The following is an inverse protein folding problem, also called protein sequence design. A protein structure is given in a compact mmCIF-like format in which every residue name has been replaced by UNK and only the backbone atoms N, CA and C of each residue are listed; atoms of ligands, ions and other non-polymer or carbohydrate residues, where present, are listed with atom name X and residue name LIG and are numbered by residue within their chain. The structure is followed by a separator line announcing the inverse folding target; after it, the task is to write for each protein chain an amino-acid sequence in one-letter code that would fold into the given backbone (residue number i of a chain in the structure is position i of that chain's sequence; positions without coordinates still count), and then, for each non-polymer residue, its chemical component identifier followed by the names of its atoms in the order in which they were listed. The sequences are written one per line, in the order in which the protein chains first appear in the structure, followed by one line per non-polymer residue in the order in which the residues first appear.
data_IF_773607646822
#
_entry.id   IF_773607646822
#
_cell.length_a   1.000
_cell.length_b   1.000
_cell.length_c   1.000
_cell.angle_alpha   90.00
_cell.angle_beta   90.00
_cell.angle_gamma   90.00
#
_symmetry.space_group_name_H-M   'P 1'
#
loop_
_entity.id
_entity.type
_entity.pdbx_description
1 polymer ?
#
# COMPACT_ATOMS: atom_id res chain seq x y z
N UNK A 1 3.50 16.03 48.35
CA UNK A 1 5.41 16.12 47.86
C UNK A 1 5.23 16.23 46.24
N UNK A 2 5.55 17.18 45.99
CA UNK A 2 5.61 17.70 44.73
C UNK A 2 6.78 17.20 43.73
N UNK A 3 7.47 16.30 44.11
CA UNK A 3 8.59 15.53 43.38
C UNK A 3 8.26 14.60 42.29
N UNK A 4 6.96 14.52 42.22
CA UNK A 4 6.47 13.44 41.19
C UNK A 4 5.86 13.78 39.74
N UNK A 5 5.32 15.35 39.49
CA UNK A 5 4.95 15.59 38.53
C UNK A 5 6.29 15.78 37.47
N UNK A 6 7.08 16.24 37.93
CA UNK A 6 8.44 16.68 37.38
C UNK A 6 8.79 15.96 36.19
N UNK A 7 9.40 14.49 36.53
CA UNK A 7 9.98 13.42 37.04
C UNK A 7 9.16 12.98 34.99
N UNK A 8 7.64 12.48 35.28
CA UNK A 8 6.51 12.50 34.66
C UNK A 8 6.35 13.35 33.07
N UNK A 9 6.94 14.32 33.41
CA UNK A 9 6.67 15.61 32.42
C UNK A 9 7.46 15.79 31.46
N UNK A 10 9.50 15.22 32.08
CA UNK A 10 10.19 14.55 31.67
C UNK A 10 10.45 13.86 30.74
N UNK A 11 10.07 12.78 30.86
CA UNK A 11 9.99 11.57 30.46
C UNK A 11 8.86 11.77 29.57
N UNK A 12 7.47 12.28 29.71
CA UNK A 12 6.80 12.79 28.51
C UNK A 12 7.42 13.26 27.19
N UNK A 13 8.49 14.93 27.78
CA UNK A 13 8.71 15.27 26.60
C UNK A 13 10.09 14.72 26.06
N UNK A 14 10.60 13.54 26.59
CA UNK A 14 11.97 12.72 25.81
C UNK A 14 11.29 11.53 25.00
N UNK A 15 10.16 11.04 25.52
CA UNK A 15 9.27 10.45 24.97
C UNK A 15 8.44 10.67 22.88
N UNK A 16 8.29 12.04 23.68
CA UNK A 16 8.16 13.52 22.39
C UNK A 16 9.20 13.36 21.23
N UNK A 17 10.15 13.77 21.41
CA UNK A 17 11.60 14.36 21.42
C UNK A 17 12.07 12.71 20.29
N UNK A 18 11.93 11.79 21.39
CA UNK A 18 12.57 10.14 20.59
C UNK A 18 11.24 10.12 19.32
N UNK A 19 10.00 10.16 19.35
CA UNK A 19 8.99 10.25 18.33
C UNK A 19 9.11 10.89 17.13
N UNK A 20 9.59 12.34 17.56
CA UNK A 20 9.35 13.28 16.89
C UNK A 20 11.12 13.05 16.09
N UNK A 21 11.98 12.83 16.10
CA UNK A 21 13.29 12.22 15.48
C UNK A 21 13.24 10.90 14.60
N UNK A 22 12.67 9.80 15.16
CA UNK A 22 11.73 8.39 14.35
C UNK A 22 10.83 8.71 13.37
N UNK A 23 10.16 9.69 13.62
CA UNK A 23 9.06 9.49 12.60
C UNK A 23 9.80 10.26 11.36
N UNK A 24 8.88 10.19 9.95
CA UNK A 24 9.21 10.99 8.70
C UNK A 24 7.86 11.77 8.71
N UNK A 25 8.14 12.73 7.96
CA UNK A 25 7.06 13.78 7.73
C UNK A 25 7.08 13.09 6.07
N UNK A 26 5.67 13.67 5.87
CA UNK A 26 5.26 13.70 4.12
C UNK A 26 5.85 14.67 3.69
N UNK A 27 6.04 15.68 4.01
CA UNK A 27 6.50 17.50 3.00
C UNK A 27 7.56 16.93 2.57
N UNK A 28 8.55 16.31 3.90
CA UNK A 28 10.00 16.08 3.49
C UNK A 28 10.39 14.75 2.13
N UNK A 29 9.28 14.18 1.98
CA UNK A 29 9.78 12.94 1.10
C UNK A 29 8.63 13.01 0.31
N UNK A 30 7.60 14.00 -0.14
CA UNK A 30 6.65 14.02 -0.52
C UNK A 30 7.43 14.45 -2.91
N UNK A 31 8.24 14.81 -2.59
CA UNK A 31 9.20 14.97 -4.31
C UNK A 31 9.47 13.51 -4.16
N UNK A 32 10.17 13.36 -3.29
CA UNK A 32 10.67 11.96 -4.33
C UNK A 32 9.65 10.67 -4.30
N UNK A 33 8.68 10.81 -3.64
CA UNK A 33 7.84 9.95 -3.50
C UNK A 33 6.77 10.39 -5.34
N UNK A 34 6.36 11.56 -5.22
CA UNK A 34 5.82 11.97 -6.70
C UNK A 34 7.04 11.57 -7.66
N UNK A 35 8.26 11.28 -7.56
CA UNK A 35 8.54 10.77 -8.90
C UNK A 35 8.80 9.60 -8.84
N UNK A 36 9.05 9.33 -8.23
CA UNK A 36 8.81 7.24 -7.93
C UNK A 36 7.13 6.91 -8.74
N UNK A 37 6.16 8.13 -8.06
CA UNK A 37 5.03 7.44 -8.75
C UNK A 37 5.01 7.84 -10.32
N UNK A 38 5.58 8.65 -10.45
CA UNK A 38 5.42 8.94 -11.83
C UNK A 38 6.56 8.52 -12.66
N UNK A 39 7.45 7.74 -11.88
CA UNK A 39 8.26 6.14 -12.85
C UNK A 39 7.31 5.38 -12.93
N UNK A 40 6.50 5.06 -12.04
CA UNK A 40 5.66 4.14 -11.91
C UNK A 40 4.29 3.79 -12.67
N UNK A 41 3.69 5.01 -12.77
CA UNK A 41 2.48 4.82 -13.65
C UNK A 41 2.59 5.29 -15.10
N UNK A 42 3.44 6.37 -15.39
CA UNK A 42 4.14 6.96 -16.80
C UNK A 42 3.42 8.30 -16.58
N UNK A 43 2.73 8.64 -16.00
CA UNK A 43 1.81 9.98 -15.35
C UNK A 43 2.03 10.58 -14.13
N UNK A 44 1.77 11.95 -13.47
CA UNK A 44 1.74 12.67 -12.77
C UNK A 44 0.85 12.36 -11.76
N UNK A 45 0.66 11.02 -11.37
CA UNK A 45 -0.19 11.07 -9.79
C UNK A 45 -0.16 11.74 -8.93
N UNK A 46 -1.19 12.63 -8.44
CA UNK A 46 -1.09 13.89 -7.20
C UNK A 46 -1.32 13.18 -6.11
N UNK A 47 -0.41 13.70 -5.32
CA UNK A 47 -0.40 13.11 -3.51
C UNK A 47 -0.22 14.44 -3.08
N UNK A 48 -1.58 14.25 -2.14
CA UNK A 48 -2.37 14.72 -1.31
C UNK A 48 -2.19 14.20 0.60
N UNK A 49 -2.35 14.97 1.01
CA UNK A 49 -2.41 14.26 2.91
C UNK A 49 -3.88 13.60 3.08
N UNK A 50 -3.87 12.80 3.96
CA UNK A 50 -5.13 11.88 4.43
C UNK A 50 -5.00 11.43 5.83
N UNK A 51 -6.10 11.04 6.20
CA UNK A 51 -5.97 10.67 7.61
C UNK A 51 -5.46 9.24 7.58
N UNK A 52 -5.13 8.53 6.34
CA UNK A 52 -4.70 7.32 5.73
C UNK A 52 -4.39 7.21 4.69
N UNK A 53 -3.92 6.34 4.01
CA UNK A 53 -2.72 5.64 2.99
C UNK A 53 -3.86 4.90 2.35
N UNK A 54 -4.60 5.90 1.06
CA UNK A 54 -5.67 5.20 0.01
C UNK A 54 -5.64 5.85 -1.13
N UNK A 55 -6.12 5.80 -2.23
CA UNK A 55 -6.45 5.90 -3.61
C UNK A 55 -7.85 6.34 -3.78
N UNK A 56 -7.85 7.57 -5.16
CA UNK A 56 -9.47 7.51 -5.23
C UNK A 56 -9.19 7.62 -6.77
N UNK A 57 -8.11 6.69 -7.08
CA UNK A 57 -7.73 6.46 -8.90
C UNK A 57 -6.83 7.69 -9.59
N UNK A 58 -6.94 9.05 -8.94
CA UNK A 58 -6.52 10.53 -9.69
C UNK A 58 -5.34 10.25 -8.81
N UNK A 59 -5.84 10.55 -7.40
CA UNK A 59 -4.84 11.09 -6.35
C UNK A 59 -4.59 9.83 -5.21
N UNK A 60 -3.50 10.00 -4.67
CA UNK A 60 -2.89 9.36 -3.42
C UNK A 60 -3.09 10.07 -1.95
N UNK A 61 -3.54 9.75 -1.55
CA UNK A 61 -4.29 9.89 -0.19
C UNK A 61 -2.75 9.17 0.80
N UNK A 62 -1.96 10.15 1.87
CA UNK A 62 -0.97 9.80 2.80
C UNK A 62 -1.18 10.53 4.03
N UNK A 63 -0.69 9.60 5.04
CA UNK A 63 -0.84 10.32 6.83
C UNK A 63 -0.22 11.54 6.12
N UNK A 64 0.08 12.83 6.89
CA UNK A 64 0.79 13.64 6.75
C UNK A 64 2.17 13.25 7.79
N UNK A 65 2.02 12.32 8.45
CA UNK A 65 3.27 11.60 9.58
C UNK A 65 3.36 10.44 9.92
N UNK A 66 4.40 9.37 9.26
CA UNK A 66 4.40 8.05 9.97
C UNK A 66 5.09 8.21 10.94
N UNK A 67 5.09 6.68 12.09
CA UNK A 67 6.10 6.78 13.11
C UNK A 67 6.03 5.85 14.02
N UNK A 68 5.47 4.14 12.84
CA UNK A 68 5.20 3.44 13.16
C UNK A 68 6.07 2.41 13.05
N UNK A 69 7.21 2.45 12.97
CA UNK A 69 8.92 2.04 13.14
C UNK A 69 9.64 2.87 13.93
N UNK A 70 10.46 2.42 14.69
CA UNK A 70 11.68 2.75 15.43
C UNK A 70 12.92 3.91 15.15
N UNK A 71 12.76 3.35 13.55
CA UNK A 71 13.64 3.92 12.57
C UNK A 71 12.87 4.78 11.34
N UNK A 72 14.05 6.03 11.19
CA UNK A 72 13.36 6.97 10.46
C UNK A 72 13.04 6.07 8.88
N UNK A 73 13.84 5.89 8.81
CA UNK A 73 14.59 5.07 7.31
C UNK A 73 13.09 3.88 7.14
N UNK A 74 12.81 3.24 8.44
CA UNK A 74 11.97 2.64 7.81
C UNK A 74 10.51 3.02 7.68
N UNK A 75 10.42 4.26 8.73
CA UNK A 75 9.15 5.18 8.07
C UNK A 75 9.26 5.72 6.56
N UNK A 76 10.07 6.17 6.53
CA UNK A 76 9.88 6.01 4.88
C UNK A 76 9.72 5.30 4.37
N UNK A 77 10.51 3.94 3.73
CA UNK A 77 10.24 2.78 3.45
C UNK A 77 8.68 2.50 3.50
N UNK A 78 8.15 2.49 4.75
CA UNK A 78 6.41 2.66 4.93
C UNK A 78 5.71 3.84 3.86
N UNK A 79 6.44 5.05 3.87
CA UNK A 79 5.74 5.84 2.84
C UNK A 79 6.05 5.36 1.66
N UNK A 80 6.92 4.50 0.86
CA UNK A 80 6.93 4.17 -0.25
C UNK A 80 6.43 3.22 -0.21
N UNK A 81 5.80 1.95 0.36
CA UNK A 81 5.43 0.53 0.10
C UNK A 81 3.73 0.86 0.41
N UNK A 82 3.02 1.69 1.06
CA UNK A 82 1.64 2.61 1.05
C UNK A 82 1.76 3.16 -0.37
N UNK A 83 2.36 4.01 -0.69
CA UNK A 83 2.38 4.38 -2.10
C UNK A 83 2.07 3.79 -3.10
N UNK A 84 3.33 2.87 -3.17
CA UNK A 84 3.36 1.51 -4.53
C UNK A 84 2.05 0.61 -4.48
N UNK A 85 1.07 0.54 -2.88
CA UNK A 85 0.31 -0.80 -3.03
C UNK A 85 -0.93 0.16 -3.25
N UNK A 86 -1.17 1.64 -2.96
CA UNK A 86 -2.19 2.49 -3.24
C UNK A 86 -2.29 2.52 -4.98
N UNK A 87 -1.40 2.50 -5.35
CA UNK A 87 -0.33 2.92 -7.03
C UNK A 87 -1.07 1.55 -7.08
N UNK A 88 -1.14 0.56 -6.63
CA UNK A 88 -1.00 -0.68 -7.44
C UNK A 88 -2.59 -1.07 -7.64
N UNK A 89 -3.28 -1.06 -6.48
CA UNK A 89 -4.98 -0.91 -6.87
C UNK A 89 -5.35 -0.66 -7.78
N UNK A 90 -5.13 0.55 -8.44
CA UNK A 90 -5.68 1.13 -9.92
C UNK A 90 -4.78 0.83 -11.15
N UNK A 91 -3.62 0.53 -10.80
CA UNK A 91 -2.30 -0.44 -11.74
C UNK A 91 -3.38 -1.75 -12.41
N UNK A 92 -3.34 -2.43 -11.22
CA UNK A 92 -3.29 -4.00 -11.96
C UNK A 92 -4.87 -4.15 -11.36
N UNK A 93 -5.90 -3.13 -11.34
CA UNK A 93 -7.00 -3.22 -11.60
C UNK A 93 -8.37 -3.88 -10.69
N UNK A 94 -7.99 -3.27 -9.46
CA UNK A 94 -8.36 -3.23 -7.92
C UNK A 94 -10.18 -2.60 -8.22
N UNK A 95 -10.74 -1.82 -8.97
CA UNK A 95 -11.70 -1.25 -8.79
C UNK A 95 -12.11 -1.58 -10.62
N UNK A 96 -11.82 -2.57 -11.09
CA UNK A 96 -12.25 -2.58 -12.87
C UNK A 96 -13.29 -3.91 -12.76
N UNK A 97 -14.55 -3.22 -12.24
CA UNK A 97 -15.72 -4.41 -12.57
C UNK A 97 -16.22 -4.25 -13.56
N UNK A 98 -17.04 -4.89 -14.50
CA UNK A 98 -17.78 -4.61 -15.57
C UNK A 98 -18.77 -3.94 -15.42
N UNK A 99 -19.28 -3.11 -16.75
CA UNK A 99 -20.09 -2.00 -16.58
C UNK A 99 -21.39 -2.06 -15.73
N UNK A 100 -21.41 -1.28 -15.13
CA UNK A 100 -22.57 -1.00 -13.90
C UNK A 100 -22.61 -1.37 -12.92
N UNK A 101 -21.54 -2.21 -12.46
CA UNK A 101 -21.03 -2.80 -11.19
C UNK A 101 -20.06 -2.29 -10.59
N UNK A 102 -20.49 -2.47 -8.85
CA UNK A 102 -19.61 -1.15 -7.71
C UNK A 102 -19.26 -2.55 -6.93
N UNK A 103 -18.50 -2.29 -6.29
CA UNK A 103 -18.20 -2.98 -5.17
C UNK A 103 -18.56 -2.72 -3.52
N UNK A 104 -19.30 -1.45 -3.84
CA UNK A 104 -20.20 -1.30 -2.61
C UNK A 104 -21.34 -2.26 -2.44
N UNK A 105 -21.97 -2.75 -4.12
CA UNK A 105 -22.90 -2.81 -4.40
C UNK A 105 -22.19 -4.57 -3.77
N UNK A 106 -21.62 -5.47 -4.33
CA UNK A 106 -20.99 -6.51 -4.11
C UNK A 106 -20.94 -6.84 -2.46
N UNK A 107 -20.25 -6.04 -1.71
CA UNK A 107 -20.46 -6.01 0.05
C UNK A 107 -21.56 -5.76 0.77
N UNK A 108 -22.71 -5.24 -0.12
CA UNK A 108 -23.78 -4.91 0.63
C UNK A 108 -24.73 -6.29 0.09
N UNK A 109 -24.34 -7.13 -0.62
CA UNK A 109 -25.14 -8.47 -0.58
C UNK A 109 -24.62 -9.32 0.76
N UNK A 110 -23.56 -9.08 1.70
CA UNK A 110 -23.37 -9.89 2.66
C UNK A 110 -24.04 -9.10 4.27
N UNK A 111 -24.35 -10.34 5.14
CA UNK A 111 -24.74 -9.64 6.09
C UNK A 111 -23.94 -8.26 6.95
N UNK A 112 -23.00 -8.13 7.03
CA UNK A 112 -21.70 -7.34 7.72
C UNK A 112 -20.98 -6.82 6.32
N UNK A 113 -21.53 -5.68 5.28
CA UNK A 113 -20.72 -5.21 4.26
C UNK A 113 -19.22 -4.97 4.69
N UNK A 114 -19.44 -4.24 6.34
CA UNK A 114 -17.62 -3.73 6.33
C UNK A 114 -17.06 -5.39 6.92
N UNK A 115 -17.24 -6.32 6.99
CA UNK A 115 -16.20 -7.85 7.19
C UNK A 115 -16.12 -8.06 5.72
N UNK A 116 -16.98 -7.74 4.97
CA UNK A 116 -17.16 -8.48 3.71
C UNK A 116 -16.00 -7.35 2.74
N UNK A 117 -16.16 -6.39 3.14
CA UNK A 117 -15.00 -4.87 2.43
C UNK A 117 -13.86 -5.73 3.21
N UNK A 118 -13.15 -5.35 4.43
CA UNK A 118 -12.13 -6.10 5.10
C UNK A 118 -11.53 -7.47 4.55
N UNK A 119 -12.31 -8.04 4.45
CA UNK A 119 -11.93 -9.87 3.72
C UNK A 119 -11.11 -9.44 2.40
N UNK A 120 -12.08 -8.93 1.21
CA UNK A 120 -11.62 -8.36 -0.07
C UNK A 120 -10.82 -7.78 0.05
N UNK A 121 -10.44 -6.81 0.96
CA UNK A 121 -9.57 -5.62 0.65
C UNK A 121 -8.02 -6.69 0.88
N UNK A 122 -8.00 -7.70 1.96
CA UNK A 122 -7.31 -8.68 2.26
C UNK A 122 -6.47 -9.70 1.63
N UNK A 123 -8.09 -10.07 0.76
CA UNK A 123 -7.53 -10.93 -0.28
C UNK A 123 -6.68 -10.21 -1.52
N UNK A 124 -7.41 -8.89 -1.53
CA UNK A 124 -7.02 -7.94 -2.90
C UNK A 124 -5.37 -7.80 -2.90
N UNK A 125 -5.20 -7.50 -1.48
CA UNK A 125 -3.65 -7.35 -0.67
C UNK A 125 -2.68 -8.27 -1.26
N UNK A 126 -3.24 -9.49 -1.13
CA UNK A 126 -2.45 -10.61 -1.19
C UNK A 126 -2.19 -10.84 -2.99
N UNK A 127 -3.17 -10.41 -4.08
CA UNK A 127 -3.19 -10.56 -4.89
C UNK A 127 -2.08 -9.16 -5.57
N UNK A 128 -2.31 -8.46 -5.14
CA UNK A 128 -0.71 -7.29 -5.69
C UNK A 128 -0.11 -7.62 -4.86
N UNK A 129 0.69 -7.97 -3.93
CA UNK A 129 1.52 -8.92 -3.22
C UNK A 129 2.22 -9.53 -4.41
N UNK A 130 1.09 -10.54 -4.95
CA UNK A 130 1.85 -11.21 -6.33
C UNK A 130 2.12 -10.31 -7.79
N UNK A 131 1.18 -9.44 -7.47
CA UNK A 131 2.09 -8.73 -8.72
C UNK A 131 3.34 -7.83 -8.98
N UNK A 132 3.25 -7.13 -7.38
CA UNK A 132 4.55 -5.99 -7.07
C UNK A 132 5.51 -7.27 -7.21
N UNK A 133 5.76 -8.51 -6.62
CA UNK A 133 6.68 -9.29 -6.24
C UNK A 133 7.50 -10.04 -7.42
N UNK A 134 6.49 -9.65 -8.46
CA UNK A 134 7.26 -10.37 -10.38
C UNK A 134 7.61 -8.93 -10.79
N UNK A 135 6.64 -7.82 -10.54
CA UNK A 135 7.48 -6.59 -11.59
C UNK A 135 8.01 -5.48 -10.77
N UNK A 136 8.05 -5.74 -9.40
CA UNK A 136 8.75 -4.85 -8.63
C UNK A 136 9.76 -5.55 -7.10
N UNK A 137 10.80 -6.61 -7.92
CA UNK A 137 10.84 -7.64 -7.07
C UNK A 137 11.75 -6.60 -5.64
N UNK A 138 12.35 -5.42 -6.07
CA UNK A 138 13.05 -5.09 -5.10
C UNK A 138 12.27 -4.51 -4.07
N UNK A 139 11.27 -3.84 -4.19
CA UNK A 139 10.13 -2.70 -3.46
C UNK A 139 9.45 -4.16 -2.96
N UNK A 140 8.79 -4.94 -3.71
CA UNK A 140 8.41 -6.26 -2.22
C UNK A 140 9.43 -6.79 -1.73
N UNK A 141 10.64 -6.84 -1.91
CA UNK A 141 11.59 -7.08 -0.85
C UNK A 141 11.52 -6.17 0.45
N UNK A 142 11.64 -4.64 0.10
CA UNK A 142 11.40 -3.86 1.10
C UNK A 142 9.82 -3.59 1.97
N UNK A 143 8.47 -4.05 1.06
CA UNK A 143 7.57 -4.65 2.15
C UNK A 143 7.58 -5.41 2.84
N UNK A 144 8.18 -6.91 2.50
CA UNK A 144 7.97 -7.95 3.26
C UNK A 144 9.31 -7.97 4.28
N UNK A 145 10.05 -7.11 4.34
CA UNK A 145 11.15 -6.69 5.49
C UNK A 145 10.32 -5.75 6.22
N UNK A 146 9.23 -5.05 6.24
CA UNK A 146 8.64 -4.05 7.06
C UNK A 146 7.51 -4.69 7.23
N UNK A 147 7.14 -5.62 6.80
CA UNK A 147 5.82 -6.90 7.44
C UNK A 147 6.77 -7.61 8.79
N UNK A 148 8.06 -7.97 8.06
CA UNK A 148 8.92 -8.57 9.65
C UNK A 148 9.19 -7.78 10.36
N UNK A 149 9.23 -6.73 10.37
CA UNK A 149 9.36 -6.20 11.22
C UNK A 149 8.33 -5.36 12.25
N UNK A 150 7.27 -5.45 11.38
CA UNK A 150 5.83 -5.52 12.25
C UNK A 150 5.64 -6.25 13.02
N UNK A 151 6.23 -7.15 13.23
CA UNK A 151 5.67 -8.81 13.86
C UNK A 151 5.31 -9.79 13.08
N UNK A 152 5.44 -9.78 11.46
CA UNK A 152 5.05 -10.60 10.71
C UNK A 152 3.64 -10.93 10.34
N UNK A 153 2.96 -11.31 8.95
CA UNK A 153 1.69 -11.35 8.52
C UNK A 153 1.53 -13.11 8.98
N UNK A 154 0.35 -13.78 9.31
CA UNK A 154 0.06 -14.93 9.17
C UNK A 154 -1.33 -15.35 8.38
N UNK A 155 -1.56 -16.29 7.48
CA UNK A 155 -2.78 -16.23 6.42
C UNK A 155 -3.49 -17.31 8.28
N UNK A 156 -4.81 -16.64 7.79
CA UNK A 156 -6.10 -17.77 8.88
C UNK A 156 -5.96 -18.71 8.19
N UNK A 157 -6.20 -20.02 8.89
CA UNK A 157 -6.30 -20.85 8.81
C UNK A 157 -7.30 -21.57 7.13
N UNK A 158 -7.17 -22.16 6.42
CA UNK A 158 -7.57 -22.32 5.00
C UNK A 158 -7.27 -21.96 3.82
N UNK A 159 -6.65 -20.75 4.03
CA UNK A 159 -6.34 -19.39 3.54
C UNK A 159 -5.32 -19.77 2.31
N UNK A 160 -4.40 -21.59 2.45
CA UNK A 160 -3.20 -21.51 1.75
C UNK A 160 -3.51 -21.88 0.28
N UNK A 161 -4.57 -22.00 0.15
CA UNK A 161 -5.49 -23.03 -1.05
C UNK A 161 -5.66 -21.38 -2.32
N UNK A 162 -6.47 -21.05 -1.37
CA UNK A 162 -7.00 -19.04 -1.75
C UNK A 162 -5.63 -18.32 -2.29
N UNK A 163 -4.59 -18.42 -1.36
CA UNK A 163 -3.40 -17.58 -1.73
C UNK A 163 -2.72 -17.94 -2.76
N UNK A 164 -2.49 -19.10 -3.35
CA UNK A 164 -1.89 -20.27 -4.66
C UNK A 164 -2.43 -19.33 -5.61
N UNK A 165 -4.56 -18.93 -5.62
CA UNK A 165 -5.25 -18.72 -6.51
C UNK A 165 -4.62 -17.30 -7.16
N UNK A 166 -4.69 -16.74 -5.94
CA UNK A 166 -4.40 -15.14 -6.20
C UNK A 166 -2.85 -14.56 -7.06
N UNK A 167 -1.90 -15.70 -6.46
CA UNK A 167 -0.54 -15.38 -6.72
C UNK A 167 -0.44 -15.65 -8.44
N UNK A 168 -1.64 -16.32 -9.03
CA UNK A 168 -1.41 -16.65 -10.32
C UNK A 168 -1.08 -15.97 -11.06
N UNK A 169 -0.83 -15.77 -12.62
CA UNK A 169 -0.46 -14.90 -13.76
C UNK A 169 -1.64 -14.74 -14.07
N UNK A 170 -2.36 -14.07 -14.35
CA UNK A 170 -3.49 -13.37 -14.65
C UNK A 170 -4.48 -13.52 -13.46
N UNK A 171 -4.54 -13.94 -12.05
CA UNK A 171 -5.71 -13.38 -10.94
C UNK A 171 -6.24 -11.90 -11.23
N UNK A 172 -7.06 -11.55 -11.56
CA UNK A 172 -8.01 -10.45 -11.34
C UNK A 172 -8.88 -10.54 -10.22
N UNK A 173 -9.14 -8.88 -9.78
CA UNK A 173 -10.48 -8.62 -8.91
C UNK A 173 -11.50 -9.40 -8.96
N UNK A 174 -11.92 -10.13 -9.82
CA UNK A 174 -12.95 -10.98 -9.65
C UNK A 174 -12.69 -12.39 -9.09
N UNK A 175 -11.55 -12.73 -9.08
CA UNK A 175 -10.77 -13.76 -8.36
C UNK A 175 -11.28 -13.58 -6.66
N UNK A 176 -10.40 -12.49 -6.54
CA UNK A 176 -10.36 -11.52 -5.14
C UNK A 176 -12.24 -11.86 -4.38
N UNK A 177 -13.07 -11.43 -5.73
CA UNK A 177 -14.43 -11.12 -4.86
C UNK A 177 -15.17 -12.81 -4.91
N UNK A 178 -14.66 -13.42 -5.74
CA UNK A 178 -14.89 -15.53 -5.82
C UNK A 178 -14.24 -15.64 -3.88
N UNK A 179 -13.43 -15.37 -4.04
CA UNK A 179 -12.53 -16.27 -2.45
C UNK A 179 -13.14 -15.16 -1.26
N UNK A 180 -13.38 -14.15 -1.61
CA UNK A 180 -14.36 -13.31 -0.51
C UNK A 180 -15.63 -14.14 -0.17
N UNK A 181 -16.48 -14.73 -1.24
CA UNK A 181 -17.37 -15.41 -0.81
C UNK A 181 -17.36 -16.69 -0.13
N UNK A 182 -16.20 -17.41 -0.43
CA UNK A 182 -16.02 -19.00 -0.34
C UNK A 182 -15.20 -18.37 1.40
N UNK A 183 -14.62 -17.47 1.55
CA UNK A 183 -14.06 -17.58 2.91
C UNK A 183 -14.85 -16.64 4.18
N UNK A 184 -16.02 -16.07 3.61
CA UNK A 184 -16.86 -15.05 4.40
C UNK A 184 -16.90 -15.47 5.59
N UNK A 185 -17.13 -16.74 5.54
CA UNK A 185 -17.75 -17.20 7.53
C UNK A 185 -16.34 -17.37 8.20
N UNK A 186 -15.21 -17.50 7.89
CA UNK A 186 -14.01 -17.63 8.08
C UNK A 186 -13.43 -16.35 8.89
N UNK A 187 -12.25 -16.40 9.47
CA UNK A 187 -11.97 -15.40 10.17
C UNK A 187 -11.19 -14.23 9.51
N UNK A 188 -11.21 -13.31 10.01
CA UNK A 188 -10.55 -11.80 9.07
C UNK A 188 -8.85 -11.75 9.73
N UNK A 189 -8.16 -12.01 8.48
CA UNK A 189 -6.60 -11.82 8.74
C UNK A 189 -6.39 -9.94 9.31
N UNK A 190 -5.15 -9.97 10.05
CA UNK A 190 -4.90 -8.68 10.74
C UNK A 190 -4.37 -8.35 9.13
N UNK A 191 -4.55 -6.95 9.05
CA UNK A 191 -4.01 -6.56 8.26
C UNK A 191 -2.51 -5.82 7.64
N UNK A 192 -1.91 -5.89 7.16
CA UNK A 192 -0.81 -5.70 6.16
C UNK A 192 -0.63 -4.38 7.15
N UNK A 193 0.72 -4.12 7.11
CA UNK A 193 1.09 -2.53 7.83
C UNK A 193 1.60 -2.16 6.73
N UNK A 194 1.36 -1.88 5.60
CA UNK A 194 1.31 -0.96 3.95
C UNK A 194 0.04 -0.96 3.25
N UNK A 195 -1.20 -1.59 4.00
CA UNK A 195 -2.18 -2.53 3.22
C UNK A 195 -2.85 -0.51 3.10
N UNK A 196 -2.95 -0.18 3.68
CA UNK A 196 -3.65 1.26 3.76
C UNK A 196 -4.94 0.62 3.92
N UNK A 197 -5.96 2.12 3.10
CA UNK A 197 -7.50 1.55 3.68
C UNK A 197 -8.20 1.85 1.94
N UNK A 198 -9.09 0.69 2.01
CA UNK A 198 -10.15 0.85 0.66
C UNK A 198 -11.44 1.63 1.03
N UNK A 199 -11.00 2.78 0.18
CA UNK A 199 -12.71 3.88 -0.12
C UNK A 199 -13.26 3.85 -1.52
N UNK A 200 -14.21 2.79 -0.86
CA UNK A 200 -15.41 2.27 -2.26
C UNK A 200 -16.16 3.78 -2.33
N UNK A 201 -16.50 4.40 -1.67
CA UNK A 201 -17.72 5.09 -1.99
C UNK A 201 -16.54 6.39 -2.69
N UNK A 202 -15.67 6.96 -2.84
CA UNK A 202 -14.67 7.81 -3.11
C UNK A 202 -14.67 7.67 -4.67
N UNK A 203 -14.67 6.56 -4.86
CA UNK A 203 -14.21 6.10 -6.19
C UNK A 203 -15.50 6.16 -7.43
N UNK A 204 -16.38 6.89 -6.70
CA UNK A 204 -18.37 6.52 -7.13
C UNK A 204 -17.86 7.80 -7.80
N UNK A 205 -17.40 8.96 -7.49
CA UNK A 205 -17.61 10.59 -7.26
C UNK A 205 -16.18 10.51 -8.70
N UNK A 206 -14.93 9.45 -8.48
CA UNK A 206 -14.43 10.02 -9.42
C UNK A 206 -14.27 8.97 -11.10
N UNK A 207 -15.06 7.84 -11.19
CA UNK A 207 -14.86 7.50 -12.19
C UNK A 207 -16.23 8.19 -13.16
N UNK A 208 -17.04 9.37 -13.13
CA UNK A 208 -17.67 9.47 -13.94
C UNK A 208 -17.01 10.77 -14.73
N UNK A 209 -15.53 11.03 -14.30
CA UNK A 209 -15.05 12.11 -15.25
C UNK A 209 -13.62 11.40 -15.54
N UNK A 210 -13.35 9.97 -15.20
CA UNK A 210 -12.13 9.71 -15.92
C UNK A 210 -12.24 8.81 -17.36
N UNK A 211 -11.88 8.88 -18.41
CA UNK A 211 -11.48 8.34 -19.45
C UNK A 211 -10.44 6.99 -19.19
N UNK A 212 -11.12 5.75 -18.82
CA UNK A 212 -10.14 4.94 -18.55
C UNK A 212 -9.38 4.58 -20.17
N UNK A 213 -8.16 4.66 -20.12
CA UNK A 213 -7.25 4.56 -21.21
C UNK A 213 -6.98 3.05 -21.13
N UNK A 214 -7.52 2.23 -22.72
CA UNK A 214 -7.53 1.12 -22.28
C UNK A 214 -5.86 0.14 -22.51
N UNK A 215 -6.11 -0.82 -21.64
CA UNK A 215 -4.91 -1.78 -20.69
C UNK A 215 -4.28 -2.15 -22.29
N UNK A 216 -4.31 -1.95 -23.60
CA UNK A 216 -3.52 -2.83 -24.54
C UNK A 216 -2.63 -1.29 -25.46
N UNK A 217 -2.57 -0.45 -24.57
CA UNK A 217 -1.72 1.17 -24.55
C UNK A 217 -0.88 1.99 -23.70
N UNK A 218 -0.67 0.26 -22.59
CA UNK A 218 0.32 0.94 -21.96
C UNK A 218 1.63 0.23 -21.93
N UNK A 219 2.42 0.96 -21.91
CA UNK A 219 3.74 0.48 -22.05
C UNK A 219 4.36 -0.19 -21.01
N UNK A 220 5.18 -1.56 -21.58
CA UNK A 220 5.29 -2.41 -20.13
C UNK A 220 6.16 -1.53 -19.18
N UNK A 221 6.21 -1.99 -17.97
CA UNK A 221 7.15 -1.69 -16.90
C UNK A 221 8.39 -1.92 -17.16
N UNK A 222 8.92 -2.96 -17.68
CA UNK A 222 10.00 -3.30 -18.35
C UNK A 222 10.99 -2.16 -19.38
N UNK A 223 9.93 -1.46 -20.19
CA UNK A 223 10.42 0.06 -20.75
C UNK A 223 10.50 1.52 -20.26
N UNK A 224 9.66 1.31 -18.74
CA UNK A 224 10.27 2.58 -18.52
C UNK A 224 11.97 2.05 -17.68
N UNK A 225 11.90 0.87 -17.34
CA UNK A 225 12.69 0.97 -15.86
C UNK A 225 14.27 0.95 -16.83
N UNK A 226 14.46 0.43 -18.26
CA UNK A 226 15.72 0.84 -18.63
C UNK A 226 16.42 1.93 -19.01
N UNK A 227 15.46 2.85 -19.19
CA UNK A 227 16.16 4.00 -19.45
C UNK A 227 16.13 5.35 -18.74
N UNK A 228 15.23 5.60 -17.79
CA UNK A 228 15.35 7.01 -16.83
C UNK A 228 15.89 6.20 -15.43
N UNK A 229 15.51 5.18 -14.65
CA UNK A 229 15.57 4.84 -13.03
C UNK A 229 17.04 4.42 -13.06
N UNK A 230 17.43 3.91 -13.76
CA UNK A 230 19.21 3.75 -13.50
C UNK A 230 19.96 4.83 -13.63
N UNK A 231 19.66 5.77 -14.31
CA UNK A 231 20.48 7.33 -13.73
C UNK A 231 20.07 8.15 -12.36
N UNK A 232 18.99 7.58 -12.05
CA UNK A 232 18.80 8.54 -10.61
C UNK A 232 18.15 7.64 -9.57
N UNK A 233 18.29 6.29 -9.47
CA UNK A 233 18.49 5.36 -8.99
C UNK A 233 19.86 4.48 -8.01
N UNK A 234 20.65 4.51 -8.85
CA UNK A 234 22.18 3.71 -8.63
C UNK A 234 23.17 4.45 -7.44
N UNK A 235 22.90 5.72 -7.32
CA UNK A 235 23.98 6.26 -6.25
C UNK A 235 22.98 6.12 -5.01
N UNK A 236 21.63 6.11 -4.95
CA UNK A 236 21.28 6.11 -3.71
C UNK A 236 21.16 4.51 -3.26
N UNK A 237 21.30 3.71 -3.91
CA UNK A 237 21.10 2.23 -3.20
C UNK A 237 22.55 1.56 -3.63
N UNK A 238 23.84 1.97 -3.89
CA UNK A 238 24.93 1.37 -4.07
C UNK A 238 25.71 2.14 -2.95
N UNK A 239 25.16 3.25 -2.11
CA UNK A 239 26.21 4.13 -1.51
C UNK A 239 25.81 3.20 0.06
N UNK A 240 24.54 2.46 0.54
CA UNK A 240 24.62 1.82 1.34
C UNK A 240 25.12 0.17 1.64
N UNK A 241 25.89 -0.07 0.68
CA UNK A 241 26.58 -1.43 0.63
C UNK A 241 28.01 -1.23 0.46
N UNK A 242 28.91 -0.08 0.90
CA UNK A 242 30.07 -0.32 1.08
C UNK A 242 30.25 0.25 2.55
N UNK A 243 29.86 -0.14 3.66
CA UNK A 243 30.66 0.61 4.90
C UNK A 243 30.19 -0.36 5.75
N UNK A 244 31.33 -1.70 5.41
CA UNK A 244 31.34 -2.55 6.67
C UNK A 244 32.98 -3.18 5.68
N UNK A 245 33.97 -2.81 6.29
CA UNK A 245 35.24 -3.52 6.51
C UNK A 245 35.63 -2.63 7.48
#
# INVERSE_FOLDING_TARGET
YPGCSVFTQVQGFAAEIANATQSEMLEAVSGVLKLFVRGLSGRGLRLETGDAAYTDTDMLYLPARLSGFARRKDNYRLYKALTAHSWAQTWYGSFRLPEGELLSAHFATFPDPDKAQRLFHALETARLDACLARDLPGLYRDMQALQTLAGGWQAPAGWTLPLKRLQKTGASVHDSLALMTELYAGELPMPRCYQGKLFVERLLESVEDSVLVPLRERPSLRQFVSEDLNDLFIPVLCRCHCLDD
#
